data_IF_357735002418
#
_entry.id   IF_357735002418
#
_cell.length_a   1.000
_cell.length_b   1.000
_cell.length_c   1.000
_cell.angle_alpha   90.00
_cell.angle_beta   90.00
_cell.angle_gamma   90.00
#
_symmetry.space_group_name_H-M   'P 1'
#
loop_
_entity.id
_entity.type
_entity.pdbx_description
1 polymer ?
#
# COMPACT_ATOMS: atom_id res chain seq x y z
N UNK A 1 -49.89 -78.76 -31.12
CA UNK A 1 -48.50 -78.69 -32.08
C UNK A 1 -48.51 -76.91 -31.61
N UNK A 2 -47.42 -76.49 -30.94
CA UNK A 2 -45.71 -76.13 -30.49
C UNK A 2 -45.42 -74.72 -30.47
N UNK A 3 -45.51 -74.21 -29.57
CA UNK A 3 -44.12 -73.49 -29.35
C UNK A 3 -44.36 -71.86 -30.14
N UNK A 4 -43.70 -70.55 -29.83
CA UNK A 4 -43.52 -70.13 -28.64
C UNK A 4 -43.42 -68.73 -28.05
N UNK A 5 -44.02 -68.36 -27.36
CA UNK A 5 -43.76 -66.56 -27.15
C UNK A 5 -42.11 -66.81 -26.23
N UNK A 6 -41.75 -65.81 -26.46
CA UNK A 6 -40.45 -65.16 -25.02
C UNK A 6 -40.04 -63.87 -25.82
N UNK A 7 -41.34 -62.88 -24.83
CA UNK A 7 -40.44 -62.72 -23.72
C UNK A 7 -39.77 -61.17 -24.24
N UNK A 8 -40.14 -60.42 -23.89
CA UNK A 8 -39.66 -58.58 -24.26
C UNK A 8 -39.85 -58.26 -22.87
N UNK A 9 -38.75 -58.58 -22.02
CA UNK A 9 -38.44 -58.01 -20.88
C UNK A 9 -38.38 -56.38 -20.78
N UNK A 10 -39.47 -55.85 -20.71
CA UNK A 10 -39.32 -54.56 -20.54
C UNK A 10 -38.86 -53.86 -19.24
N UNK A 11 -37.44 -52.91 -19.49
CA UNK A 11 -36.69 -52.81 -18.27
C UNK A 11 -37.27 -51.49 -18.46
N UNK A 12 -38.02 -51.17 -17.11
CA UNK A 12 -38.56 -50.27 -15.94
C UNK A 12 -37.77 -49.49 -15.35
N UNK A 13 -37.28 -48.38 -16.04
CA UNK A 13 -36.45 -47.43 -15.31
C UNK A 13 -37.14 -46.98 -14.07
N UNK A 14 -36.60 -46.87 -13.00
CA UNK A 14 -37.03 -46.32 -11.64
C UNK A 14 -37.23 -45.04 -11.94
N UNK A 15 -38.25 -44.57 -12.76
CA UNK A 15 -38.22 -43.20 -12.55
C UNK A 15 -38.62 -42.39 -10.63
N UNK A 16 -38.82 -43.14 -10.28
CA UNK A 16 -38.91 -42.30 -9.05
C UNK A 16 -37.70 -42.08 -8.10
N UNK A 17 -36.47 -43.19 -8.32
CA UNK A 17 -35.96 -42.87 -7.59
C UNK A 17 -34.59 -41.70 -8.14
N UNK A 18 -34.96 -41.25 -9.46
CA UNK A 18 -34.55 -40.33 -10.25
C UNK A 18 -34.36 -39.05 -9.83
N UNK A 19 -35.76 -38.61 -9.58
CA UNK A 19 -36.85 -37.78 -8.98
C UNK A 19 -36.42 -37.22 -7.80
N UNK A 20 -36.50 -38.54 -6.93
CA UNK A 20 -36.28 -38.73 -5.36
C UNK A 20 -34.60 -38.29 -5.23
N UNK A 21 -33.62 -38.30 -6.52
CA UNK A 21 -32.03 -37.68 -6.31
C UNK A 21 -32.27 -36.50 -6.75
N UNK A 22 -32.88 -35.88 -7.68
CA UNK A 22 -33.32 -34.65 -8.70
C UNK A 22 -33.72 -33.18 -7.28
N UNK A 23 -34.60 -34.21 -6.66
CA UNK A 23 -35.41 -33.44 -5.42
C UNK A 23 -34.22 -33.38 -4.20
N UNK A 24 -33.77 -34.51 -3.64
CA UNK A 24 -32.47 -34.21 -3.08
C UNK A 24 -31.58 -32.98 -2.87
N UNK A 25 -31.12 -32.92 -4.03
CA UNK A 25 -29.88 -32.44 -4.58
C UNK A 25 -30.46 -31.10 -4.92
N UNK A 26 -31.48 -30.57 -5.39
CA UNK A 26 -32.24 -29.12 -5.22
C UNK A 26 -32.18 -28.51 -3.85
N UNK A 27 -32.66 -29.47 -2.88
CA UNK A 27 -33.44 -29.43 -1.80
C UNK A 27 -31.63 -28.80 -0.51
N UNK A 28 -30.73 -29.54 -1.00
CA UNK A 28 -29.28 -29.55 -1.14
C UNK A 28 -28.56 -27.69 -1.22
N UNK A 29 -28.99 -27.51 -2.30
CA UNK A 29 -28.32 -26.56 -3.43
C UNK A 29 -29.38 -25.52 -2.87
N UNK A 30 -30.27 -25.48 -2.50
CA UNK A 30 -31.03 -23.95 -2.11
C UNK A 30 -31.16 -23.89 -0.80
N UNK A 31 -30.24 -25.62 0.26
CA UNK A 31 -30.63 -25.09 1.28
C UNK A 31 -28.93 -24.72 1.99
N UNK A 32 -27.92 -24.31 1.22
CA UNK A 32 -26.89 -23.82 0.64
C UNK A 32 -26.76 -22.38 0.18
N UNK A 33 -27.87 -22.17 -0.69
CA UNK A 33 -27.98 -20.69 -0.87
C UNK A 33 -28.72 -19.90 0.36
N UNK A 34 -29.45 -20.82 0.80
CA UNK A 34 -29.91 -20.06 2.10
C UNK A 34 -29.04 -19.93 3.34
N UNK A 35 -28.02 -20.67 3.68
CA UNK A 35 -26.94 -20.47 4.35
C UNK A 35 -25.95 -19.54 3.92
N UNK A 36 -25.93 -19.05 2.78
CA UNK A 36 -25.15 -18.36 2.10
C UNK A 36 -25.93 -16.42 2.56
N UNK A 37 -27.09 -16.65 2.63
CA UNK A 37 -27.68 -15.24 2.68
C UNK A 37 -27.46 -15.00 4.03
N UNK A 38 -27.77 -16.27 4.83
CA UNK A 38 -27.14 -15.47 6.35
C UNK A 38 -25.56 -15.38 7.26
N UNK A 39 -25.27 -15.25 6.10
CA UNK A 39 -23.66 -14.85 6.21
C UNK A 39 -23.64 -13.39 7.16
N UNK A 40 -23.78 -13.66 8.76
CA UNK A 40 -23.99 -12.22 9.41
C UNK A 40 -22.73 -11.34 8.91
N UNK A 41 -23.72 -9.91 8.27
CA UNK A 41 -22.86 -8.85 8.01
C UNK A 41 -22.79 -8.48 9.29
N UNK A 42 -21.18 -8.85 9.18
CA UNK A 42 -19.59 -8.25 9.98
C UNK A 42 -20.14 -7.22 9.99
N UNK A 43 -20.33 -6.64 11.74
CA UNK A 43 -20.54 -5.29 11.94
C UNK A 43 -19.21 -5.14 11.81
N UNK A 44 -19.40 -4.22 10.54
CA UNK A 44 -18.42 -3.47 9.73
C UNK A 44 -17.70 -1.94 10.74
N UNK A 45 -16.35 -2.97 11.27
CA UNK A 45 -15.22 -2.17 12.30
C UNK A 45 -15.32 -0.79 11.42
N UNK A 46 -14.86 0.19 11.70
CA UNK A 46 -14.44 1.63 11.82
C UNK A 46 -13.28 1.27 10.69
N UNK A 47 -13.36 1.67 9.14
CA UNK A 47 -12.44 1.90 8.11
C UNK A 47 -11.37 1.94 8.01
N UNK A 48 -10.46 1.81 7.93
CA UNK A 48 -9.41 2.97 7.66
C UNK A 48 -9.28 3.38 5.91
N UNK A 49 -10.31 4.31 5.42
CA UNK A 49 -10.10 4.70 4.02
C UNK A 49 -8.68 4.61 3.46
N UNK A 50 -7.76 5.45 4.25
CA UNK A 50 -6.38 5.32 3.74
C UNK A 50 -5.14 6.19 5.24
N UNK A 51 -4.17 5.38 4.99
CA UNK A 51 -3.61 6.60 5.69
C UNK A 51 -1.95 6.70 5.21
N UNK A 52 -1.18 7.53 5.21
CA UNK A 52 -0.21 8.35 4.29
C UNK A 52 1.06 9.33 5.32
N UNK A 53 2.23 9.13 4.89
CA UNK A 53 3.18 9.84 5.48
C UNK A 53 3.84 10.64 4.76
N UNK A 54 4.24 11.82 4.92
CA UNK A 54 4.80 12.81 3.98
C UNK A 54 5.71 13.54 4.76
N UNK A 55 6.59 13.98 4.20
CA UNK A 55 8.00 15.28 5.40
C UNK A 55 7.26 16.38 5.01
N UNK A 56 6.95 16.42 6.53
CA UNK A 56 6.24 18.17 6.98
C UNK A 56 7.35 19.18 6.31
N UNK A 57 8.67 19.54 5.64
CA UNK A 57 9.33 20.11 5.03
C UNK A 57 9.37 19.26 4.20
N UNK A 58 9.93 20.29 2.81
CA UNK A 58 10.38 20.02 1.46
C UNK A 58 9.60 19.21 0.60
N UNK A 59 10.27 19.24 -1.24
CA UNK A 59 8.89 18.93 -2.43
C UNK A 59 9.41 17.68 -2.29
N UNK A 60 9.71 16.34 -1.50
CA UNK A 60 9.80 14.97 -1.32
C UNK A 60 8.69 14.25 -1.19
N UNK A 61 8.32 13.06 -1.73
CA UNK A 61 7.36 11.90 -1.37
C UNK A 61 7.95 11.31 -0.29
N UNK A 62 8.77 10.64 -0.37
CA UNK A 62 9.57 9.97 0.73
C UNK A 62 10.03 10.45 1.91
N UNK A 63 9.56 9.54 3.08
CA UNK A 63 9.38 9.71 4.32
C UNK A 63 10.85 9.13 4.61
N UNK A 64 11.81 9.99 5.23
CA UNK A 64 13.05 9.39 6.20
C UNK A 64 13.08 9.14 7.31
N UNK A 65 13.37 8.07 8.24
CA UNK A 65 13.62 8.41 9.52
C UNK A 65 14.72 9.20 10.01
N UNK A 66 13.90 9.66 11.34
CA UNK A 66 14.68 10.68 12.16
C UNK A 66 14.38 12.10 11.57
N UNK A 67 13.51 12.33 10.46
CA UNK A 67 13.01 13.18 10.05
C UNK A 67 11.20 13.75 9.94
N UNK A 68 11.06 15.16 10.27
CA UNK A 68 9.91 15.47 11.16
C UNK A 68 8.53 14.86 9.50
N UNK A 69 7.92 14.43 10.35
CA UNK A 69 6.73 14.36 9.05
C UNK A 69 5.39 14.01 9.33
N UNK A 70 4.21 14.19 8.73
CA UNK A 70 2.93 14.47 8.58
C UNK A 70 2.85 13.33 8.27
N UNK A 71 1.74 12.33 9.23
CA UNK A 71 0.60 11.44 9.28
C UNK A 71 -0.16 12.12 8.57
N UNK A 72 -0.96 11.70 7.74
CA UNK A 72 -2.76 11.99 7.34
C UNK A 72 -3.40 10.47 7.64
N UNK A 73 -4.59 10.26 8.17
CA UNK A 73 -5.13 9.57 8.48
C UNK A 73 -6.38 9.47 8.19
N UNK A 74 -7.31 8.64 7.27
CA UNK A 74 -8.69 8.97 7.10
C UNK A 74 -9.49 7.92 7.33
N UNK A 75 -10.20 7.91 8.05
CA UNK A 75 -11.55 7.08 8.35
C UNK A 75 -13.07 7.44 8.17
N UNK A 76 -13.53 6.27 7.98
CA UNK A 76 -15.11 6.28 7.94
C UNK A 76 -15.61 5.16 9.02
N UNK A 77 -16.39 5.77 10.04
CA UNK A 77 -17.15 4.89 11.01
C UNK A 77 -18.35 4.53 10.23
N UNK A 78 -18.53 3.10 11.14
CA UNK A 78 -19.98 2.42 10.82
C UNK A 78 -20.78 3.35 10.67
N UNK A 79 -22.21 3.29 10.01
CA UNK A 79 -23.51 4.00 9.20
C UNK A 79 -24.29 3.88 10.93
N UNK A 80 -24.44 2.80 11.71
CA UNK A 80 -24.89 2.85 12.92
C UNK A 80 -24.16 3.22 13.97
N UNK A 81 -22.73 3.70 14.16
CA UNK A 81 -21.86 3.74 15.25
C UNK A 81 -21.17 5.05 15.78
N UNK A 82 -22.24 6.01 16.60
CA UNK A 82 -21.45 7.42 16.78
C UNK A 82 -19.76 7.14 18.04
N UNK A 83 -19.18 8.19 17.20
CA UNK A 83 -17.70 8.44 17.58
C UNK A 83 -17.53 9.67 18.93
N UNK A 84 -16.67 8.82 19.43
CA UNK A 84 -16.25 9.61 20.69
C UNK A 84 -15.09 9.95 20.49
N UNK A 85 -13.75 8.91 20.32
CA UNK A 85 -12.52 9.28 19.98
C UNK A 85 -11.91 8.59 19.06
N UNK A 86 -10.93 8.63 18.97
CA UNK A 86 -9.69 7.84 17.94
C UNK A 86 -8.85 8.12 18.91
N UNK A 87 -7.66 6.14 18.92
CA UNK A 87 -6.52 6.05 18.98
C UNK A 87 -5.60 5.48 17.77
N UNK A 88 -4.55 6.41 17.71
CA UNK A 88 -3.31 5.41 16.48
C UNK A 88 -2.23 5.14 17.74
N UNK A 89 -2.09 4.08 17.43
CA UNK A 89 -0.59 3.41 17.97
C UNK A 89 0.38 3.08 16.71
N UNK A 90 1.70 3.83 17.37
CA UNK A 90 2.79 4.07 16.45
C UNK A 90 3.67 2.96 16.73
N UNK A 91 4.77 2.41 16.03
CA UNK A 91 5.99 1.85 16.35
C UNK A 91 7.02 2.19 17.67
N UNK A 92 7.41 1.44 18.19
CA UNK A 92 8.41 1.63 19.33
C UNK A 92 9.77 2.36 18.42
N UNK A 93 10.22 3.74 19.59
CA UNK A 93 10.94 4.91 18.52
C UNK A 93 10.88 5.49 18.26
N UNK A 94 9.22 6.09 17.69
CA UNK A 94 8.29 6.92 17.01
C UNK A 94 7.96 7.65 18.59
N UNK A 95 8.50 9.14 17.59
CA UNK A 95 8.86 10.54 18.55
C UNK A 95 7.17 11.07 17.82
N UNK A 96 5.89 11.48 18.71
CA UNK A 96 5.18 12.79 17.97
C UNK A 96 4.66 13.57 19.01
N UNK A 97 4.15 15.04 18.96
CA UNK A 97 3.78 16.27 19.89
C UNK A 97 2.27 15.82 19.39
N UNK A 98 1.22 16.02 20.52
CA UNK A 98 -0.16 16.66 20.67
C UNK A 98 -0.60 17.47 20.02
N UNK A 99 0.54 19.07 19.75
CA UNK A 99 -0.22 20.02 20.06
C UNK A 99 -0.69 20.25 18.64
N UNK A 100 -0.30 19.89 17.87
CA UNK A 100 0.09 19.60 16.38
C UNK A 100 -0.71 18.79 16.08
N UNK A 101 -1.65 17.91 16.62
CA UNK A 101 -2.70 17.25 15.91
C UNK A 101 -4.48 18.23 15.15
N UNK A 102 -4.60 17.68 14.27
CA UNK A 102 -6.02 18.32 13.58
C UNK A 102 -6.91 17.31 13.53
N UNK A 103 -7.91 17.18 13.79
CA UNK A 103 -9.46 16.68 13.04
C UNK A 103 -10.16 17.38 12.78
N UNK A 104 -10.77 16.87 11.01
CA UNK A 104 -11.35 17.17 10.17
C UNK A 104 -12.31 16.52 10.06
N UNK A 105 -13.43 16.57 10.20
CA UNK A 105 -15.01 15.79 9.35
C UNK A 105 -14.89 16.29 8.66
N UNK A 106 -15.14 15.42 7.33
CA UNK A 106 -15.38 15.60 5.98
C UNK A 106 -16.73 15.13 5.10
N UNK A 107 -17.99 16.24 5.17
CA UNK A 107 -19.26 15.84 4.69
C UNK A 107 -19.49 16.10 3.13
N UNK A 108 -20.60 15.99 2.37
CA UNK A 108 -21.11 16.24 1.30
C UNK A 108 -20.42 14.74 0.46
N UNK A 109 -21.42 14.94 -0.92
CA UNK A 109 -21.31 13.68 -1.71
C UNK A 109 -20.09 13.09 -2.49
N UNK A 110 -18.91 14.11 -2.14
CA UNK A 110 -17.66 14.11 -3.15
C UNK A 110 -16.79 14.47 -1.61
N UNK A 111 -16.83 14.65 -0.31
CA UNK A 111 -15.91 14.50 0.82
C UNK A 111 -15.44 15.70 0.51
N UNK A 112 -15.79 17.27 0.25
CA UNK A 112 -15.58 18.26 -0.37
C UNK A 112 -15.16 18.90 0.97
N UNK A 113 -16.65 18.87 1.84
CA UNK A 113 -17.25 20.26 3.05
C UNK A 113 -16.24 19.55 3.81
N UNK A 114 -15.32 20.63 4.58
CA UNK A 114 -14.37 20.18 5.89
C UNK A 114 -14.84 20.99 7.05
N UNK A 115 -15.38 20.42 7.93
CA UNK A 115 -15.52 21.04 9.18
C UNK A 115 -14.48 20.80 10.22
N UNK A 116 -13.53 21.70 10.57
CA UNK A 116 -12.53 21.18 11.45
C UNK A 116 -13.32 21.23 12.74
N UNK A 117 -12.73 20.09 13.60
CA UNK A 117 -13.11 20.09 15.14
C UNK A 117 -11.74 20.19 15.99
N UNK A 118 -12.32 20.07 17.16
CA UNK A 118 -10.67 21.11 18.43
C UNK A 118 -10.94 19.57 19.09
N UNK A 119 -9.93 18.23 18.76
CA UNK A 119 -10.01 17.32 19.57
C UNK A 119 -8.95 17.79 20.52
N UNK A 120 -9.27 16.95 21.72
CA UNK A 120 -8.26 16.75 23.40
C UNK A 120 -7.42 15.49 22.89
N UNK A 121 -5.97 16.07 22.55
CA UNK A 121 -4.88 14.62 22.26
C UNK A 121 -4.16 14.29 23.29
N UNK A 122 -3.49 13.65 23.85
CA UNK A 122 -2.76 13.08 24.56
C UNK A 122 -2.11 12.00 24.61
N UNK A 123 -1.26 12.17 24.76
CA UNK A 123 -0.08 10.93 24.50
C UNK A 123 0.14 9.80 25.85
N UNK A 124 0.20 8.41 25.34
CA UNK A 124 0.14 7.62 26.56
C UNK A 124 1.04 6.46 25.86
N UNK A 125 2.56 6.70 25.96
CA UNK A 125 3.63 5.80 25.73
C UNK A 125 3.80 5.72 24.03
N UNK A 126 3.30 4.85 23.33
CA UNK A 126 3.10 4.81 21.63
C UNK A 126 1.97 5.57 21.23
N UNK A 127 0.99 5.29 22.30
CA UNK A 127 -0.44 5.59 21.37
C UNK A 127 -0.58 7.13 21.53
N UNK A 128 -1.22 7.47 20.94
CA UNK A 128 -1.78 8.78 20.69
C UNK A 128 -3.52 8.99 20.60
N UNK A 129 -4.13 9.44 21.80
CA UNK A 129 -5.40 9.28 21.89
C UNK A 129 -6.03 10.62 21.96
N UNK A 130 -7.27 10.58 20.70
CA UNK A 130 -7.49 11.58 19.86
C UNK A 130 -9.16 11.43 20.83
N UNK A 131 -9.69 12.16 21.42
CA UNK A 131 -10.76 12.71 22.31
C UNK A 131 -11.60 13.72 21.21
N UNK A 132 -12.50 13.55 20.68
CA UNK A 132 -12.93 14.58 19.88
C UNK A 132 -13.94 15.97 20.69
N UNK A 133 -14.36 15.58 21.90
CA UNK A 133 -14.75 16.45 22.59
C UNK A 133 -16.65 16.49 22.60
N UNK A 134 -16.58 16.29 21.48
CA UNK A 134 -18.44 16.36 20.87
C UNK A 134 -18.62 15.16 20.38
N UNK A 135 -19.41 13.99 20.38
CA UNK A 135 -20.24 13.02 19.49
C UNK A 135 -20.42 13.13 18.37
N UNK A 136 -19.62 11.98 17.30
CA UNK A 136 -19.28 12.26 16.30
C UNK A 136 -20.61 11.87 15.60
N UNK A 137 -20.97 12.26 13.95
CA UNK A 137 -22.43 11.39 13.81
C UNK A 137 -21.63 10.14 13.16
N UNK A 138 -23.28 9.20 13.43
CA UNK A 138 -22.58 7.92 12.82
C UNK A 138 -22.84 7.97 11.18
N UNK A 139 -21.67 7.03 10.63
CA UNK A 139 -21.37 7.16 9.10
C UNK A 139 -20.33 8.11 8.62
N UNK A 140 -19.99 8.94 9.52
CA UNK A 140 -19.32 10.29 9.62
C UNK A 140 -17.97 9.72 9.04
N UNK A 141 -17.20 10.70 7.93
CA UNK A 141 -15.94 10.51 7.31
C UNK A 141 -14.81 11.46 8.32
N UNK A 142 -13.77 11.08 8.91
CA UNK A 142 -12.60 12.09 9.40
C UNK A 142 -11.35 11.47 8.75
N UNK A 143 -10.70 12.77 8.57
CA UNK A 143 -9.40 13.14 8.75
C UNK A 143 -8.27 13.54 9.32
N UNK A 144 -8.05 12.53 10.37
CA UNK A 144 -7.09 12.95 11.69
C UNK A 144 -5.40 13.42 10.88
N UNK A 145 -4.72 14.61 10.75
CA UNK A 145 -3.18 15.24 10.82
C UNK A 145 -2.97 15.50 11.73
N UNK A 146 -1.50 14.49 11.72
CA UNK A 146 -0.65 14.27 12.79
C UNK A 146 0.80 14.81 12.35
N UNK A 147 1.28 15.77 12.92
CA UNK A 147 2.44 16.76 12.98
C UNK A 147 3.52 16.65 13.61
N UNK A 148 4.77 16.43 13.11
CA UNK A 148 5.87 16.48 13.90
C UNK A 148 6.28 15.29 14.31
N UNK A 149 5.77 13.95 13.28
CA UNK A 149 5.71 12.62 14.12
C UNK A 149 7.32 12.31 13.11
N UNK A 150 8.67 12.05 14.26
CA UNK A 150 9.68 11.60 13.70
C UNK A 150 9.43 9.83 14.01
N UNK A 151 10.32 8.93 12.64
CA UNK A 151 10.00 7.69 12.76
C UNK A 151 11.88 7.10 13.13
N UNK A 152 11.84 5.93 13.44
CA UNK A 152 13.29 5.53 13.48
C UNK A 152 14.14 5.82 12.69
N UNK A 153 15.01 6.20 12.61
CA UNK A 153 16.38 6.12 11.80
C UNK A 153 16.91 4.69 10.91
N UNK A 154 16.25 4.03 11.36
CA UNK A 154 16.58 2.69 10.55
C UNK A 154 15.64 2.39 9.80
N UNK A 155 13.96 3.02 9.37
CA UNK A 155 12.93 2.89 8.81
C UNK A 155 12.86 1.55 8.93
N UNK A 156 11.99 1.53 7.95
CA UNK A 156 11.15 0.03 7.69
C UNK A 156 9.73 0.32 7.10
N UNK A 157 8.78 -0.80 7.14
CA UNK A 157 7.38 -0.93 6.78
C UNK A 157 7.14 -0.61 8.64
N UNK A 158 6.43 0.47 8.97
CA UNK A 158 5.62 1.30 9.83
C UNK A 158 4.18 0.97 9.86
N UNK A 159 3.91 -0.36 10.57
CA UNK A 159 2.44 -0.69 10.64
C UNK A 159 2.48 -0.10 12.17
N UNK A 160 0.73 0.32 12.17
CA UNK A 160 0.09 1.13 12.76
C UNK A 160 -0.91 0.01 13.52
N UNK A 161 -1.45 0.62 14.57
CA UNK A 161 -2.74 -0.13 15.08
C UNK A 161 -3.25 1.24 15.45
N UNK A 162 -4.66 0.45 16.20
CA UNK A 162 -5.66 1.58 16.53
C UNK A 162 -6.85 1.38 17.03
N UNK A 163 -7.48 1.70 18.22
CA UNK A 163 -8.18 1.80 18.74
C UNK A 163 -9.73 3.09 18.56
N UNK A 164 -11.07 2.84 18.44
CA UNK A 164 -11.95 4.10 18.24
C UNK A 164 -13.03 3.47 19.51
N UNK A 165 -13.21 4.52 20.12
CA UNK A 165 -14.23 5.11 21.11
C UNK A 165 -15.50 5.37 20.85
N UNK A 166 -16.52 4.40 20.94
CA UNK A 166 -18.20 5.07 20.84
C UNK A 166 -19.04 6.21 21.94
N UNK A 167 -19.35 6.21 21.52
CA UNK A 167 -20.73 7.75 22.34
C UNK A 167 -20.73 7.11 23.81
N UNK A 168 -21.11 5.37 23.55
CA UNK A 168 -21.42 5.11 24.82
C UNK A 168 -20.39 4.39 25.69
N UNK A 169 -18.99 4.72 25.46
CA UNK A 169 -17.83 4.89 25.90
C UNK A 169 -16.86 3.29 26.03
N UNK A 170 -17.45 2.43 25.58
CA UNK A 170 -16.99 1.38 24.81
C UNK A 170 -16.06 1.65 23.72
N UNK A 171 -14.86 0.64 23.93
CA UNK A 171 -13.61 1.31 23.00
C UNK A 171 -13.60 -0.20 21.91
N UNK A 172 -13.58 -0.26 20.71
CA UNK A 172 -13.07 -1.32 19.48
C UNK A 172 -12.07 -0.94 18.71
N UNK A 173 -11.54 -2.04 18.93
CA UNK A 173 -10.30 -2.00 17.66
C UNK A 173 -10.74 -2.10 16.51
N UNK A 174 -9.49 -1.18 15.66
CA UNK A 174 -9.54 -1.30 13.94
C UNK A 174 -9.32 -2.69 13.40
N UNK A 175 -9.86 -2.44 12.76
CA UNK A 175 -9.67 -4.23 12.04
C UNK A 175 -8.07 -4.10 11.01
N UNK A 176 -7.80 -3.22 9.92
CA UNK A 176 -6.76 -2.90 9.52
C UNK A 176 -6.19 -1.42 9.12
N UNK A 177 -5.36 -1.04 9.89
CA UNK A 177 -4.47 0.13 9.23
C UNK A 177 -3.00 -0.03 8.17
N UNK A 178 -2.79 0.16 7.30
CA UNK A 178 -2.28 -0.05 6.66
C UNK A 178 -0.52 0.60 7.12
N UNK A 179 0.80 -0.47 6.52
CA UNK A 179 1.78 0.01 6.83
C UNK A 179 2.07 1.43 6.11
N UNK A 180 3.31 2.59 6.67
CA UNK A 180 3.47 3.30 5.80
C UNK A 180 5.40 2.41 5.80
N UNK A 181 5.98 2.98 4.45
CA UNK A 181 7.45 2.54 4.06
C UNK A 181 8.00 4.03 4.33
N UNK A 182 8.97 3.82 5.45
CA UNK A 182 9.77 4.54 6.01
C UNK A 182 11.22 4.35 5.30
N UNK A 183 11.95 4.95 4.35
CA UNK A 183 13.08 4.66 4.47
C UNK A 183 14.35 5.36 5.31
N UNK A 184 15.16 3.98 5.73
CA UNK A 184 16.17 4.53 6.58
C UNK A 184 16.79 5.25 6.03
N UNK A 185 18.08 5.98 7.03
CA UNK A 185 19.01 6.74 7.04
C UNK A 185 20.35 5.83 6.59
N UNK A 186 20.83 6.06 5.26
CA UNK A 186 22.00 5.35 4.82
C UNK A 186 23.33 5.99 5.18
N UNK A 187 24.23 5.29 5.39
CA UNK A 187 25.51 5.81 5.72
C UNK A 187 26.27 7.00 4.34
N UNK A 188 25.15 6.77 3.60
CA UNK A 188 25.58 7.58 2.04
C UNK A 188 25.05 8.55 2.50
N UNK A 189 23.40 8.76 2.65
CA UNK A 189 22.79 9.80 3.05
C UNK A 189 23.85 10.85 4.22
N UNK A 190 23.95 9.83 5.49
CA UNK A 190 24.86 10.80 6.50
C UNK A 190 26.20 11.14 5.55
N UNK A 191 27.26 10.83 4.94
CA UNK A 191 28.28 11.16 3.73
C UNK A 191 27.51 12.41 3.16
N UNK A 192 26.27 12.18 2.54
CA UNK A 192 26.26 13.63 1.94
C UNK A 192 25.42 14.71 2.80
N UNK A 193 25.28 14.74 3.95
CA UNK A 193 24.63 15.59 4.66
C UNK A 193 25.72 16.16 5.25
N UNK A 194 27.37 15.61 5.64
CA UNK A 194 28.42 15.66 6.40
C UNK A 194 28.77 16.87 5.28
N UNK A 195 28.85 16.21 3.93
CA UNK A 195 29.98 16.87 2.82
C UNK A 195 28.51 18.41 2.24
N UNK A 196 27.56 18.45 2.83
CA UNK A 196 26.85 20.04 2.39
C UNK A 196 27.35 20.63 3.14
N UNK A 197 27.54 19.87 4.78
CA UNK A 197 27.89 21.46 5.77
C UNK A 197 29.45 22.06 5.47
N UNK A 198 30.07 21.22 4.27
CA UNK A 198 31.58 21.33 3.92
C UNK A 198 31.91 22.43 3.77
N UNK A 199 32.68 24.01 4.62
CA UNK A 199 33.02 25.17 4.03
C UNK A 199 33.35 25.38 2.02
N UNK A 200 34.22 24.35 1.47
CA UNK A 200 34.16 24.65 0.34
C UNK A 200 33.20 24.20 -0.45
N UNK A 201 32.51 23.34 -0.01
CA UNK A 201 31.04 23.10 -0.52
C UNK A 201 29.88 24.45 -0.76
N UNK A 202 30.21 25.02 0.59
CA UNK A 202 29.10 26.10 0.29
C UNK A 202 30.23 27.93 -0.26
N UNK A 203 31.11 27.49 -0.10
CA UNK A 203 32.02 28.50 -0.97
C UNK A 203 31.63 28.20 -2.91
N UNK A 204 31.43 26.70 -2.99
CA UNK A 204 31.20 26.72 -4.26
C UNK A 204 29.63 26.97 -4.93
N UNK A 205 29.41 26.85 -3.82
CA UNK A 205 27.41 26.76 -3.88
C UNK A 205 27.06 28.68 -3.89
N UNK A 206 28.39 29.43 -3.35
CA UNK A 206 28.22 30.42 -3.52
C UNK A 206 27.79 31.87 -5.00
N UNK A 207 27.99 30.49 -5.71
CA UNK A 207 28.42 30.93 -7.22
C UNK A 207 26.88 30.56 -8.28
N UNK A 208 25.99 31.34 -8.59
CA UNK A 208 24.93 30.74 -8.65
C UNK A 208 25.12 29.79 -9.92
N UNK A 209 25.94 29.89 -11.24
CA UNK A 209 26.26 28.76 -12.17
C UNK A 209 26.40 27.84 -11.61
N UNK A 210 27.57 27.55 -10.55
CA UNK A 210 28.09 26.01 -10.12
C UNK A 210 27.18 25.44 -8.90
N UNK A 211 26.35 26.37 -8.69
CA UNK A 211 25.23 25.66 -7.80
C UNK A 211 24.03 25.03 -8.44
N UNK A 212 23.72 25.59 -9.63
CA UNK A 212 22.76 25.55 -10.58
C UNK A 212 23.07 23.92 -11.29
N UNK A 213 24.66 24.09 -11.74
CA UNK A 213 24.65 23.11 -12.79
C UNK A 213 25.91 22.19 -12.56
N UNK A 214 26.25 22.87 -11.56
CA UNK A 214 27.88 21.58 -10.79
C UNK A 214 27.43 21.25 -9.31
N UNK A 215 26.57 21.41 -8.66
CA UNK A 215 26.95 21.07 -7.30
C UNK A 215 26.83 19.98 -6.98
N UNK A 216 27.95 19.99 -6.33
CA UNK A 216 28.97 18.58 -5.40
C UNK A 216 28.01 17.85 -5.47
N UNK A 217 27.08 18.15 -4.17
CA UNK A 217 26.24 17.71 -3.42
C UNK A 217 25.42 16.64 -4.56
N UNK A 218 24.99 17.39 -5.04
CA UNK A 218 23.74 16.74 -6.71
C UNK A 218 24.60 15.69 -7.23
N UNK A 219 25.44 15.90 -7.95
CA UNK A 219 26.59 15.06 -8.20
C UNK A 219 26.72 13.94 -7.75
N UNK A 220 27.34 13.76 -6.55
CA UNK A 220 27.12 12.92 -5.56
C UNK A 220 26.11 11.39 -5.24
N UNK A 221 25.26 12.57 -5.13
CA UNK A 221 23.50 11.86 -4.57
C UNK A 221 23.09 11.49 -6.25
N UNK A 222 23.45 11.63 -7.81
CA UNK A 222 22.60 11.30 -9.01
C UNK A 222 23.96 10.07 -9.07
N UNK A 223 25.34 9.73 -8.41
CA UNK A 223 26.18 8.91 -8.86
C UNK A 223 26.03 7.37 -8.36
N UNK A 224 25.26 6.81 -7.91
CA UNK A 224 24.24 5.51 -7.70
C UNK A 224 23.59 5.32 -8.39
N UNK A 225 23.13 6.25 -9.02
CA UNK A 225 21.70 5.55 -10.53
C UNK A 225 22.66 6.08 -11.42
N UNK A 226 23.59 6.58 -11.64
CA UNK A 226 24.54 6.61 -12.96
C UNK A 226 25.20 5.37 -13.09
N UNK A 227 26.01 5.15 -12.42
CA UNK A 227 26.43 3.47 -11.90
C UNK A 227 25.29 2.70 -11.97
N UNK A 228 24.70 2.64 -11.76
CA UNK A 228 23.49 1.62 -11.67
C UNK A 228 23.20 1.30 -13.43
N UNK A 229 23.13 2.91 -13.96
CA UNK A 229 22.73 2.75 -15.54
C UNK A 229 24.14 2.19 -16.29
N UNK A 230 25.33 2.87 -15.92
CA UNK A 230 26.15 2.17 -16.65
C UNK A 230 26.64 0.90 -16.33
N UNK A 231 26.51 0.39 -15.66
CA UNK A 231 26.63 -1.61 -15.17
C UNK A 231 25.52 -1.88 -16.21
N UNK A 232 24.55 -1.89 -16.35
CA UNK A 232 23.02 -2.17 -17.03
C UNK A 232 23.84 -1.85 -18.33
N UNK A 233 24.30 -0.83 -19.17
CA UNK A 233 25.05 -0.61 -20.39
C UNK A 233 25.54 -1.78 -20.49
N UNK A 234 27.08 -1.33 -19.72
CA UNK A 234 27.89 -2.75 -19.78
C UNK A 234 27.64 -4.32 -19.85
N UNK A 235 26.67 -4.31 -19.16
CA UNK A 235 26.17 -6.03 -19.62
C UNK A 235 25.23 -5.93 -20.53
N UNK A 236 24.97 -5.03 -21.11
CA UNK A 236 24.17 -5.36 -22.67
C UNK A 236 25.12 -5.44 -23.79
N UNK A 237 26.42 -5.11 -23.65
CA UNK A 237 27.14 -4.20 -24.35
C UNK A 237 28.09 -5.87 -24.43
N UNK A 238 28.43 -6.49 -22.50
CA UNK A 238 28.83 -7.23 -22.93
C UNK A 238 28.19 -9.14 -23.46
N UNK A 239 27.33 -9.01 -23.16
CA UNK A 239 26.30 -10.55 -23.95
C UNK A 239 26.43 -9.87 -25.11
N UNK A 240 26.33 -9.01 -25.92
CA UNK A 240 25.63 -8.47 -26.94
C UNK A 240 27.19 -9.04 -27.96
N UNK A 241 28.04 -8.00 -27.63
CA UNK A 241 29.47 -8.54 -28.24
C UNK A 241 30.14 -10.09 -28.65
N UNK A 242 30.27 -11.10 -27.69
CA UNK A 242 30.72 -12.59 -27.89
C UNK A 242 29.10 -13.31 -29.22
N UNK A 243 27.82 -12.56 -28.71
CA UNK A 243 26.91 -13.03 -29.69
C UNK A 243 27.32 -12.55 -31.18
N UNK A 244 27.39 -11.30 -31.32
CA UNK A 244 27.62 -11.51 -32.63
C UNK A 244 28.88 -11.44 -33.51
N UNK A 245 29.54 -11.57 -32.73
CA UNK A 245 30.63 -12.59 -33.52
C UNK A 245 30.44 -14.14 -34.62
N UNK A 246 29.91 -15.04 -33.59
CA UNK A 246 29.22 -15.78 -34.69
C UNK A 246 28.24 -15.90 -35.36
N UNK A 247 27.30 -14.63 -34.88
CA UNK A 247 26.60 -14.42 -36.38
C UNK A 247 26.74 -13.70 -37.08
N UNK A 248 27.58 -12.95 -37.27
CA UNK A 248 28.35 -11.97 -38.33
C UNK A 248 29.25 -13.38 -39.01
N UNK A 249 29.59 -14.02 -38.37
CA UNK A 249 30.62 -15.41 -39.11
C UNK A 249 29.19 -16.18 -40.02
N UNK A 250 28.29 -16.33 -39.08
CA UNK A 250 27.56 -17.32 -39.64
C UNK A 250 26.68 -16.55 -41.05
N UNK A 251 26.54 -15.41 -41.12
CA UNK A 251 25.83 -14.23 -41.86
C UNK A 251 26.85 -13.98 -43.22
N UNK A 252 28.47 -14.32 -43.06
CA UNK A 252 29.39 -14.43 -44.18
C UNK A 252 29.51 -15.56 -44.65
N UNK A 253 29.15 -16.66 -44.10
CA UNK A 253 29.45 -18.30 -44.84
C UNK A 253 28.15 -17.95 -45.43
N UNK A 254 26.65 -17.92 -44.92
CA UNK A 254 25.13 -17.64 -45.94
C UNK A 254 25.67 -17.12 -47.29
N UNK A 255 25.87 -15.81 -47.03
CA UNK A 255 26.62 -15.31 -48.37
C UNK A 255 27.63 -15.56 -49.35
N UNK A 256 28.66 -16.56 -48.86
CA UNK A 256 29.23 -17.20 -49.79
C UNK A 256 29.13 -19.01 -50.22
N UNK A 257 28.17 -19.13 -49.72
CA UNK A 257 27.34 -20.27 -49.98
C UNK A 257 26.72 -19.97 -51.77
N UNK A 258 27.09 -21.70 -52.38
CA UNK A 258 26.23 -21.76 -53.70
C UNK A 258 24.94 -21.65 -53.58
N UNK A 259 24.11 -21.66 -52.66
CA UNK A 259 22.61 -22.20 -52.65
C UNK A 259 22.11 -20.88 -52.78
N UNK A 260 20.53 -20.80 -53.52
CA UNK A 260 20.21 -19.87 -53.79
C UNK A 260 19.13 -19.22 -52.78
N UNK A 261 19.12 -20.29 -51.71
CA UNK A 261 17.83 -20.32 -50.62
C UNK A 261 18.87 -19.32 -49.30
N UNK A 262 19.97 -19.58 -49.55
CA UNK A 262 20.72 -19.28 -48.25
C UNK A 262 21.35 -17.91 -48.76
N UNK A 263 21.30 -17.21 -50.28
CA UNK A 263 21.97 -16.35 -50.51
C UNK A 263 21.10 -14.91 -50.53
N UNK A 264 19.57 -15.06 -50.35
CA UNK A 264 18.53 -14.41 -50.14
C UNK A 264 18.46 -13.70 -49.04
#
# INVERSE_FOLDING_TARGET
MSRLNKGAAEQRFPLPALLQKLACAMAVALAVVCVGAYAPTTAQALETAKITARPNTGSGSAVVGGTETRITWEVQADADEELSGLSLTFVDGTTFGTDDTRLTMLSGGDLMDRTPMKPTCKADGQTLKIDFGETAPAGGFFRVEVYGVTFPVEGGDEAFSGTYTLADGSTKMISKIPSVEIKGVTAFDNFLADLKEQPWVEAWNSNMFLRLFLNPVILVQSLPIVFKGFLMSLSIVLVAFPLAIPFGFALSLMRISKSRILRC
#
